data_IF_907248930655
#
_entry.id   IF_907248930655
#
_cell.length_a   1.000
_cell.length_b   1.000
_cell.length_c   1.000
_cell.angle_alpha   90.00
_cell.angle_beta   90.00
_cell.angle_gamma   90.00
#
_symmetry.space_group_name_H-M   'P 1'
#
loop_
_entity.id
_entity.type
_entity.pdbx_description
1 polymer ?
#
# COMPACT_ATOMS: atom_id res chain seq x y z
N UNK A 1 1.47 27.24 -21.10
CA UNK A 1 0.24 27.11 -19.77
C UNK A 1 -0.81 26.71 -20.38
N UNK A 2 -1.72 27.45 -21.29
CA UNK A 2 -2.88 26.97 -22.15
C UNK A 2 -3.29 25.34 -22.48
N UNK A 3 -2.19 25.28 -23.07
CA UNK A 3 -1.98 24.13 -23.60
C UNK A 3 -1.68 22.55 -22.37
N UNK A 4 -1.10 22.53 -21.65
CA UNK A 4 -1.41 21.71 -20.43
C UNK A 4 -2.75 21.45 -19.78
N UNK A 5 -3.42 22.66 -19.20
CA UNK A 5 -4.63 22.83 -18.61
C UNK A 5 -5.81 22.09 -19.96
N UNK A 6 -5.90 22.80 -21.13
CA UNK A 6 -6.99 22.24 -21.77
C UNK A 6 -6.55 20.37 -22.52
N UNK A 7 -5.11 20.13 -22.50
CA UNK A 7 -4.88 18.55 -22.45
C UNK A 7 -5.69 17.73 -21.07
N UNK A 8 -5.35 18.42 -20.39
CA UNK A 8 -5.81 17.96 -18.56
C UNK A 8 -7.51 18.13 -18.37
N UNK A 9 -7.94 19.07 -18.83
CA UNK A 9 -9.20 18.91 -19.21
C UNK A 9 -9.64 17.87 -20.01
N UNK A 10 -9.50 17.41 -21.11
CA UNK A 10 -9.92 16.62 -22.08
C UNK A 10 -9.52 15.36 -21.43
N UNK A 11 -8.07 14.86 -20.96
CA UNK A 11 -8.04 13.93 -20.24
C UNK A 11 -9.36 13.66 -18.93
N UNK A 12 -9.89 14.32 -18.13
CA UNK A 12 -10.13 14.50 -16.99
C UNK A 12 -11.71 14.70 -17.55
N UNK A 13 -12.13 14.60 -18.36
CA UNK A 13 -13.32 14.22 -19.29
C UNK A 13 -13.76 12.91 -19.25
N UNK A 14 -12.50 11.93 -18.99
CA UNK A 14 -12.75 10.42 -19.28
C UNK A 14 -13.59 9.90 -18.46
N UNK A 15 -14.09 8.97 -17.93
CA UNK A 15 -14.25 8.03 -16.35
C UNK A 15 -13.24 7.64 -16.15
N UNK A 16 -12.67 6.91 -17.08
CA UNK A 16 -11.13 5.98 -15.82
C UNK A 16 -10.21 6.71 -15.54
N UNK A 17 -9.79 7.76 -16.17
CA UNK A 17 -8.95 9.13 -15.63
C UNK A 17 -9.63 9.20 -14.23
N UNK A 18 -11.24 9.89 -14.42
CA UNK A 18 -11.66 10.61 -13.06
C UNK A 18 -11.53 8.89 -11.70
N UNK A 19 -11.84 8.01 -12.10
CA UNK A 19 -11.56 6.71 -11.18
C UNK A 19 -10.05 6.61 -11.10
N UNK A 20 -9.45 6.45 -11.57
CA UNK A 20 -7.80 6.43 -11.10
C UNK A 20 -7.64 7.26 -10.47
N UNK A 21 -7.44 8.85 -10.68
CA UNK A 21 -7.59 9.82 -9.27
C UNK A 21 -8.15 9.54 -7.99
N UNK A 22 -9.51 9.07 -8.19
CA UNK A 22 -10.19 8.88 -6.82
C UNK A 22 -9.78 7.69 -6.04
N UNK A 23 -9.73 6.87 -6.87
CA UNK A 23 -9.48 5.46 -6.14
C UNK A 23 -7.37 5.89 -5.87
N UNK A 24 -6.88 6.26 -6.96
CA UNK A 24 -5.09 6.86 -6.16
C UNK A 24 -5.10 7.58 -4.99
N UNK A 25 -5.67 8.77 -4.74
CA UNK A 25 -5.69 9.12 -3.95
C UNK A 25 -6.44 8.69 -2.71
N UNK A 26 -7.28 8.13 -2.61
CA UNK A 26 -8.22 7.33 -1.19
C UNK A 26 -7.08 5.99 -0.92
N UNK A 27 -6.24 5.20 -1.56
CA UNK A 27 -5.22 4.20 -1.48
C UNK A 27 -4.53 4.74 -0.62
N UNK A 28 -3.62 5.93 -1.53
CA UNK A 28 -2.74 6.55 -1.02
C UNK A 28 -2.63 6.80 0.58
N UNK A 29 -4.54 7.55 1.24
CA UNK A 29 -4.50 7.98 2.10
C UNK A 29 -4.28 7.22 3.07
N UNK A 30 -5.27 6.24 2.83
CA UNK A 30 -5.05 4.88 3.74
C UNK A 30 -3.89 4.46 4.05
N UNK A 31 -3.14 4.15 2.86
CA UNK A 31 -1.79 3.59 2.86
C UNK A 31 -1.12 4.38 3.83
N UNK A 32 -0.74 5.40 3.75
CA UNK A 32 -0.04 6.60 4.80
C UNK A 32 -0.40 6.55 6.21
N UNK A 33 -1.60 6.61 6.28
CA UNK A 33 -2.57 6.53 7.85
C UNK A 33 -1.72 5.33 8.38
N UNK A 34 -1.71 3.97 7.59
CA UNK A 34 -1.27 2.62 8.52
C UNK A 34 0.31 2.73 8.28
N UNK A 35 0.91 2.89 7.35
CA UNK A 35 2.21 3.15 7.01
C UNK A 35 3.04 3.97 8.11
N UNK A 36 2.49 5.14 9.04
CA UNK A 36 3.15 5.72 10.23
C UNK A 36 3.03 4.43 11.05
N UNK A 37 2.06 3.49 11.43
CA UNK A 37 2.49 3.00 12.55
C UNK A 37 3.13 1.72 12.28
N UNK A 38 2.73 1.18 11.02
CA UNK A 38 3.44 0.23 10.71
C UNK A 38 5.03 0.33 10.68
N UNK A 39 5.51 1.41 10.42
CA UNK A 39 7.35 1.75 9.83
C UNK A 39 7.63 2.26 11.53
N UNK A 40 6.76 2.97 12.34
CA UNK A 40 6.97 3.35 14.09
C UNK A 40 7.69 2.01 14.78
N UNK A 41 6.62 0.69 14.48
CA UNK A 41 6.62 -0.86 14.93
C UNK A 41 7.75 -1.69 14.06
N UNK A 42 8.32 -0.99 13.15
CA UNK A 42 9.71 -1.20 12.47
C UNK A 42 9.03 -3.07 11.55
N UNK A 43 8.15 -2.70 11.07
CA UNK A 43 7.54 -3.42 10.08
C UNK A 43 7.09 -2.52 8.89
N UNK A 44 8.05 -1.84 8.55
CA UNK A 44 8.66 -1.37 7.38
C UNK A 44 7.92 -1.89 5.86
N UNK A 45 8.50 -3.03 6.06
CA UNK A 45 8.43 -3.93 4.44
C UNK A 45 7.16 -4.73 4.77
N UNK A 46 6.33 -4.83 5.75
CA UNK A 46 5.07 -5.86 5.75
C UNK A 46 4.42 -5.79 4.32
N UNK A 47 4.19 -4.44 3.49
CA UNK A 47 3.52 -3.71 2.69
C UNK A 47 4.19 -4.60 1.32
N UNK A 48 5.22 -5.03 1.38
CA UNK A 48 5.78 -5.76 0.59
C UNK A 48 5.68 -6.92 0.40
N UNK A 49 5.84 -7.70 1.78
CA UNK A 49 6.04 -9.21 2.04
C UNK A 49 4.65 -9.43 1.90
N UNK A 50 3.29 -8.56 1.89
CA UNK A 50 2.16 -9.13 2.00
C UNK A 50 1.47 -8.91 0.51
N UNK A 51 1.79 -7.99 0.05
CA UNK A 51 1.61 -7.89 -1.70
C UNK A 51 2.22 -9.24 -2.35
N UNK A 52 3.66 -10.09 -1.82
CA UNK A 52 3.93 -10.93 -2.59
C UNK A 52 3.32 -11.93 -2.01
N UNK A 53 2.42 -12.10 -0.58
CA UNK A 53 1.86 -13.38 -0.54
C UNK A 53 0.79 -12.80 -1.06
N UNK A 54 -0.16 -12.07 -1.01
CA UNK A 54 -1.14 -11.88 -2.22
C UNK A 54 -1.00 -12.38 -3.65
N UNK A 55 0.29 -12.12 -4.24
CA UNK A 55 0.57 -12.44 -5.63
C UNK A 55 0.59 -13.98 -5.50
N UNK A 56 1.49 -14.68 -4.75
CA UNK A 56 1.44 -15.83 -4.59
C UNK A 56 -0.22 -16.59 -4.46
N UNK A 57 -0.94 -16.40 -3.95
CA UNK A 57 -2.48 -16.61 -3.52
C UNK A 57 -2.99 -16.96 -4.80
N UNK A 58 -2.57 -15.40 -5.96
CA UNK A 58 -3.56 -15.44 -6.65
C UNK A 58 -2.79 -16.44 -7.71
N UNK A 59 -1.87 -16.45 -7.66
CA UNK A 59 -1.35 -17.43 -8.73
C UNK A 59 -1.72 -18.73 -8.53
N UNK A 60 -2.02 -19.49 -7.33
CA UNK A 60 -2.92 -20.56 -6.82
C UNK A 60 -4.56 -20.23 -7.44
N UNK A 61 -5.36 -19.22 -6.74
CA UNK A 61 -5.93 -19.26 -7.27
C UNK A 61 -6.34 -19.43 -9.01
N UNK A 62 -5.56 -18.66 -9.59
CA UNK A 62 -5.95 -18.68 -11.04
C UNK A 62 -5.65 -20.14 -11.88
N UNK A 63 -4.49 -21.43 -11.14
CA UNK A 63 -4.71 -22.71 -11.69
C UNK A 63 -5.86 -23.09 -11.47
N UNK A 64 -6.77 -23.09 -10.09
CA UNK A 64 -7.59 -23.69 -9.69
C UNK A 64 -8.95 -23.15 -10.20
N UNK A 65 -8.78 -22.25 -11.37
CA UNK A 65 -9.93 -21.46 -12.11
C UNK A 65 -11.20 -21.10 -11.11
N UNK A 66 -11.03 -20.30 -10.33
CA UNK A 66 -11.56 -19.52 -8.77
C UNK A 66 -12.42 -18.87 -9.46
N UNK A 67 -14.16 -18.58 -9.80
CA UNK A 67 -14.41 -17.54 -10.26
C UNK A 67 -14.18 -16.59 -9.71
N UNK A 68 -13.76 -15.96 -8.58
CA UNK A 68 -13.89 -15.10 -7.65
C UNK A 68 -12.13 -15.21 -6.94
N UNK A 69 -11.14 -14.46 -7.76
CA UNK A 69 -9.68 -14.76 -7.14
C UNK A 69 -9.97 -13.93 -5.41
N UNK A 70 -10.16 -12.91 -5.42
CA UNK A 70 -10.26 -12.39 -4.52
C UNK A 70 -10.66 -13.05 -2.74
N UNK A 71 -11.98 -13.81 -2.75
CA UNK A 71 -12.45 -14.78 -2.28
C UNK A 71 -11.28 -15.53 -1.63
N UNK A 72 -10.03 -16.26 -2.28
CA UNK A 72 -9.22 -16.98 -2.06
C UNK A 72 -8.00 -15.58 -1.38
N UNK A 73 -7.40 -15.24 -2.22
CA UNK A 73 -6.57 -14.21 -1.70
C UNK A 73 -6.66 -13.35 -0.39
N UNK A 74 -8.07 -12.71 -0.19
CA UNK A 74 -7.96 -11.96 0.80
C UNK A 74 -7.89 -12.68 2.29
N UNK A 75 -8.27 -14.12 2.76
CA UNK A 75 -8.09 -15.00 3.83
C UNK A 75 -6.48 -15.24 4.14
N UNK A 76 -6.04 -15.37 3.40
CA UNK A 76 -4.73 -16.14 3.07
C UNK A 76 -3.66 -15.10 3.17
N UNK A 77 -4.06 -13.59 2.71
CA UNK A 77 -3.08 -12.76 3.02
C UNK A 77 -3.43 -12.02 4.51
N UNK A 78 -4.44 -12.10 5.31
CA UNK A 78 -5.47 -12.13 6.68
C UNK A 78 -4.10 -12.41 7.39
N UNK A 79 -4.38 -14.54 7.11
CA UNK A 79 -3.66 -15.23 7.80
C UNK A 79 -2.13 -15.21 7.63
N UNK A 80 -1.64 -14.94 6.30
CA UNK A 80 -0.50 -14.09 6.89
C UNK A 80 0.05 -12.88 7.52
N UNK A 81 -0.29 -11.84 7.50
CA UNK A 81 -0.16 -10.38 8.08
C UNK A 81 -0.59 -11.12 9.74
N UNK A 82 -1.83 -11.82 10.21
CA UNK A 82 -1.50 -12.38 11.60
C UNK A 82 -0.63 -13.21 11.62
N UNK A 83 -0.03 -13.59 11.20
CA UNK A 83 1.30 -14.64 11.35
C UNK A 83 2.59 -14.04 11.66
N UNK A 84 3.04 -12.82 10.93
CA UNK A 84 4.19 -12.04 10.49
C UNK A 84 3.90 -11.38 12.20
N UNK A 85 2.76 -10.86 12.46
CA UNK A 85 2.39 -9.83 13.30
C UNK A 85 2.80 -11.00 15.14
N UNK A 86 2.14 -11.56 14.64
CA UNK A 86 2.26 -12.89 16.31
C UNK A 86 4.09 -13.04 16.10
N UNK A 87 4.54 -13.67 14.99
CA UNK A 87 6.29 -14.42 14.72
C UNK A 87 6.99 -13.12 14.93
N UNK A 88 6.97 -11.92 14.58
CA UNK A 88 7.38 -10.45 14.57
C UNK A 88 8.11 -10.29 16.21
N UNK A 89 7.02 -10.33 17.26
CA UNK A 89 7.04 -10.05 18.34
C UNK A 89 7.51 -11.07 20.14
N UNK A 90 7.83 -12.40 19.40
CA UNK A 90 8.19 -13.34 19.88
C UNK A 90 8.80 -14.28 19.50
N UNK A 91 9.84 -14.31 18.42
CA UNK A 91 10.91 -15.61 18.28
C UNK A 91 12.12 -14.53 18.04
N UNK A 92 12.99 -15.64 17.93
CA UNK A 92 14.53 -15.31 17.42
C UNK A 92 14.85 -14.71 16.21
N UNK A 93 13.77 -14.66 15.39
CA UNK A 93 13.99 -13.91 13.86
C UNK A 93 13.44 -12.77 14.59
N UNK A 94 14.40 -11.74 13.91
CA UNK A 94 13.78 -10.16 13.97
C UNK A 94 12.95 -10.18 12.54
N UNK A 95 11.69 -9.25 13.05
CA UNK A 95 10.18 -8.59 12.20
C UNK A 95 10.73 -9.02 10.71
N UNK A 96 11.36 -8.37 10.27
CA UNK A 96 12.05 -8.02 9.00
C UNK A 96 12.73 -8.65 8.85
N UNK A 97 13.13 -9.55 9.02
CA UNK A 97 13.79 -10.68 8.11
C UNK A 97 12.70 -11.63 8.03
N UNK A 98 11.93 -12.14 8.93
CA UNK A 98 10.36 -13.19 8.66
C UNK A 98 9.57 -12.38 7.41
N UNK A 99 9.54 -11.61 7.63
CA UNK A 99 8.79 -10.12 6.35
C UNK A 99 9.57 -11.16 5.05
N UNK A 100 10.80 -10.78 4.80
CA UNK A 100 11.64 -10.95 3.88
C UNK A 100 11.60 -12.76 3.29
N UNK A 101 11.66 -13.24 4.26
CA UNK A 101 11.42 -14.61 4.07
C UNK A 101 10.00 -14.96 3.26
N UNK A 102 9.02 -14.63 4.04
CA UNK A 102 8.09 -14.61 3.44
C UNK A 102 7.46 -13.60 2.27
N UNK A 103 8.17 -12.71 1.77
CA UNK A 103 8.26 -12.19 0.62
C UNK A 103 8.69 -12.61 -0.59
N UNK A 104 10.00 -13.36 -0.70
CA UNK A 104 10.71 -13.89 -1.41
C UNK A 104 10.07 -15.23 -1.93
N UNK A 105 10.07 -16.19 -0.85
CA UNK A 105 9.66 -17.53 -1.40
C UNK A 105 7.75 -17.60 -1.69
N UNK A 106 7.43 -16.69 -1.58
CA UNK A 106 5.81 -16.41 -1.85
C UNK A 106 5.79 -16.10 -3.37
N UNK A 107 6.47 -14.83 -3.82
CA UNK A 107 6.72 -14.56 -5.26
C UNK A 107 7.81 -15.46 -5.63
N UNK A 108 8.75 -16.43 -5.19
CA UNK A 108 9.36 -17.34 -5.59
C UNK A 108 8.10 -18.60 -6.36
N UNK A 109 7.41 -19.05 -5.12
CA UNK A 109 6.66 -20.39 -5.14
C UNK A 109 5.38 -19.88 -6.23
N UNK A 110 4.98 -18.20 -6.22
CA UNK A 110 3.90 -18.04 -6.96
C UNK A 110 4.40 -17.93 -8.49
N UNK A 111 5.60 -17.57 -8.78
CA UNK A 111 6.03 -17.32 -10.03
C UNK A 111 6.19 -18.56 -10.72
N UNK A 112 7.00 -19.81 -9.66
CA UNK A 112 7.28 -21.06 -10.43
C UNK A 112 5.60 -21.88 -10.58
N UNK A 113 4.96 -21.30 -9.79
CA UNK A 113 3.26 -22.12 -10.18
C UNK A 113 2.76 -21.94 -11.18
N UNK A 114 2.46 -20.25 -11.61
CA UNK A 114 1.90 -19.68 -12.94
C UNK A 114 3.04 -20.15 -14.12
N UNK A 115 4.40 -20.43 -14.12
CA UNK A 115 4.84 -21.10 -14.79
C UNK A 115 5.00 -22.71 -15.39
N UNK A 116 4.60 -23.45 -14.46
CA UNK A 116 4.79 -24.57 -14.39
C UNK A 116 2.86 -24.90 -15.08
N UNK A 117 1.73 -23.79 -14.70
CA UNK A 117 0.58 -24.52 -14.83
C UNK A 117 -0.29 -23.43 -15.61
N UNK A 118 0.19 -22.19 -15.57
CA UNK A 118 -0.72 -21.18 -16.59
C UNK A 118 -0.89 -21.68 -17.91
N UNK A 119 -1.32 -21.27 -19.05
CA UNK A 119 -2.18 -21.35 -20.13
C UNK A 119 -1.59 -20.22 -21.30
N UNK A 120 -1.17 -19.19 -20.26
CA UNK A 120 -0.66 -18.24 -20.98
C UNK A 120 0.60 -18.19 -21.39
N UNK A 121 0.65 -17.93 -22.97
CA UNK A 121 1.37 -17.32 -23.52
C UNK A 121 2.74 -16.48 -23.05
N UNK A 122 2.35 -15.62 -22.36
CA UNK A 122 3.74 -14.31 -21.54
C UNK A 122 2.97 -14.30 -20.25
N UNK A 123 3.90 -15.74 -19.78
CA UNK A 123 3.43 -15.35 -18.06
C UNK A 123 4.25 -14.39 -17.28
N UNK A 124 5.39 -13.99 -17.88
CA UNK A 124 6.32 -12.75 -17.94
C UNK A 124 5.58 -11.49 -17.43
N UNK A 125 5.03 -11.39 -18.50
CA UNK A 125 4.05 -10.05 -18.74
C UNK A 125 2.59 -9.51 -17.59
N UNK A 126 2.44 -11.00 -17.43
CA UNK A 126 1.37 -10.98 -16.55
C UNK A 126 2.01 -10.84 -14.86
N UNK A 127 2.63 -11.50 -14.91
CA UNK A 127 3.67 -11.10 -13.41
C UNK A 127 3.93 -9.74 -13.23
N UNK A 128 4.59 -9.03 -14.34
CA UNK A 128 4.81 -7.66 -14.53
C UNK A 128 3.61 -6.87 -14.60
N UNK A 129 2.43 -6.88 -15.30
CA UNK A 129 1.33 -6.01 -15.07
C UNK A 129 1.07 -6.13 -13.67
N UNK A 130 0.74 -7.22 -12.96
CA UNK A 130 0.56 -7.24 -11.67
C UNK A 130 1.16 -7.08 -10.40
N UNK A 131 2.10 -6.78 -10.59
CA UNK A 131 3.48 -6.71 -9.40
C UNK A 131 3.56 -4.76 -9.99
N UNK A 132 3.62 -4.32 -11.37
CA UNK A 132 4.09 -2.71 -11.23
C UNK A 132 2.43 -2.15 -11.57
N UNK A 133 1.39 -2.74 -11.49
CA UNK A 133 0.35 -2.40 -11.68
C UNK A 133 -0.39 -1.33 -12.90
N UNK A 134 0.41 -1.29 -14.07
CA UNK A 134 0.56 -0.35 -15.11
C UNK A 134 -0.71 -0.48 -16.10
N UNK A 135 -1.51 -1.25 -16.12
CA UNK A 135 -2.35 -1.71 -17.06
C UNK A 135 -3.92 -1.82 -16.15
N UNK A 136 -3.70 -1.72 -15.04
CA UNK A 136 -5.32 -2.30 -13.89
C UNK A 136 -5.65 -0.89 -13.88
N UNK A 137 -5.21 0.23 -13.23
CA UNK A 137 -6.02 1.34 -13.02
C UNK A 137 -6.63 2.53 -14.17
N UNK A 138 -6.96 1.60 -15.72
CA UNK A 138 -7.29 2.37 -16.62
C UNK A 138 -8.44 1.16 -16.61
N UNK A 139 -9.01 0.30 -16.06
CA UNK A 139 -9.73 -0.84 -16.44
C UNK A 139 -10.74 -0.77 -14.82
N UNK A 140 -10.48 0.25 -14.27
CA UNK A 140 -11.20 0.18 -12.86
C UNK A 140 -13.14 0.54 -13.34
N UNK A 141 -13.65 -0.55 -12.67
CA UNK A 141 -15.00 -0.70 -12.77
C UNK A 141 -15.85 0.26 -11.91
N UNK A 142 -16.65 0.47 -11.92
CA UNK A 142 -17.78 1.74 -10.89
C UNK A 142 -17.95 0.91 -9.81
N UNK A 143 -18.03 -0.51 -9.44
CA UNK A 143 -18.12 -1.39 -8.02
C UNK A 143 -16.76 -1.15 -7.10
N UNK A 144 -15.93 -1.76 -8.30
CA UNK A 144 -14.57 -1.56 -7.62
C UNK A 144 -13.97 -0.11 -7.03
N UNK A 145 -14.59 0.89 -7.46
CA UNK A 145 -14.16 2.51 -7.00
C UNK A 145 -15.10 2.40 -5.87
N UNK A 146 -16.66 2.26 -5.88
CA UNK A 146 -17.42 1.90 -4.74
C UNK A 146 -16.77 1.16 -3.63
N UNK A 147 -16.05 -0.12 -3.76
CA UNK A 147 -15.63 -0.50 -2.89
C UNK A 147 -14.77 0.22 -2.11
N UNK A 148 -13.45 0.56 -3.11
CA UNK A 148 -12.39 1.29 -2.17
C UNK A 148 -13.01 3.13 -1.64
N UNK A 149 -13.84 3.35 -1.99
CA UNK A 149 -14.82 4.69 -1.59
C UNK A 149 -14.97 4.36 0.12
N UNK A 150 -15.80 3.21 0.14
CA UNK A 150 -16.32 2.79 1.11
C UNK A 150 -15.36 2.37 2.44
N UNK A 151 -14.41 1.40 1.69
CA UNK A 151 -13.20 0.54 2.32
C UNK A 151 -12.42 2.03 3.22
N UNK A 152 -11.75 2.88 2.29
CA UNK A 152 -11.85 3.71 2.70
C UNK A 152 -12.42 4.71 3.88
N UNK A 153 -13.66 4.75 3.89
CA UNK A 153 -13.97 5.90 4.64
C UNK A 153 -14.33 5.04 5.64
N UNK A 154 -13.95 3.39 5.71
CA UNK A 154 -13.82 2.86 7.22
C UNK A 154 -12.72 2.67 7.93
N UNK A 155 -11.53 2.58 7.08
CA UNK A 155 -10.34 2.91 7.48
C UNK A 155 -10.10 4.24 8.27
N UNK A 156 -10.30 5.36 7.59
CA UNK A 156 -10.09 6.51 8.25
C UNK A 156 -11.04 7.14 9.40
N UNK A 157 -12.10 6.16 9.20
CA UNK A 157 -13.05 6.08 10.66
C UNK A 157 -12.61 5.74 11.43
N UNK A 158 -11.96 3.99 10.94
CA UNK A 158 -11.41 3.28 12.81
C UNK A 158 -10.07 4.21 12.86
N UNK A 159 -9.10 4.88 11.95
CA UNK A 159 -8.20 5.41 12.80
C UNK A 159 -8.61 6.57 13.88
N UNK A 160 -9.96 7.24 13.06
CA UNK A 160 -9.85 8.03 14.34
C UNK A 160 -10.59 8.10 15.41
N UNK A 161 -11.68 6.95 15.28
CA UNK A 161 -12.38 6.76 16.70
C UNK A 161 -11.23 5.54 17.39
N UNK A 162 -10.22 5.11 17.04
CA UNK A 162 -9.33 4.47 18.01
C UNK A 162 -7.97 4.84 18.07
N UNK A 163 -7.78 6.26 17.92
CA UNK A 163 -6.68 7.08 17.40
C UNK A 163 -5.69 6.68 18.98
N UNK A 164 -6.46 7.38 20.02
CA UNK A 164 -5.94 6.78 21.65
C UNK A 164 -5.53 5.23 21.52
N UNK A 165 -5.90 4.55 20.89
CA UNK A 165 -5.52 3.22 21.46
C UNK A 165 -4.03 2.49 19.95
N UNK A 166 -4.61 3.26 19.35
CA UNK A 166 -3.09 2.71 17.78
C UNK A 166 -2.34 3.94 18.30
N UNK A 167 -2.31 4.79 18.76
CA UNK A 167 -1.19 5.58 19.65
C UNK A 167 -0.31 4.94 21.07
N UNK A 168 -0.96 4.11 22.04
CA UNK A 168 -1.12 3.48 22.60
C UNK A 168 -0.21 1.84 22.37
N UNK A 169 -0.81 1.43 21.81
CA UNK A 169 0.11 0.23 20.93
C UNK A 169 1.31 0.22 20.33
N UNK A 170 1.50 1.38 19.62
CA UNK A 170 2.37 1.53 19.10
C UNK A 170 3.59 2.00 19.54
N UNK A 171 3.51 2.93 21.04
CA UNK A 171 4.87 3.19 21.65
C UNK A 171 4.59 2.31 23.24
N UNK A 172 4.13 1.78 23.70
CA UNK A 172 3.61 0.84 24.51
C UNK A 172 3.70 -0.58 24.28
N UNK A 173 4.82 -1.41 24.49
CA UNK A 173 5.33 -2.46 24.88
C UNK A 173 4.41 -3.30 26.10
N UNK A 174 4.35 -2.79 27.44
CA UNK A 174 3.31 -3.29 28.42
C UNK A 174 1.82 -3.10 28.01
N UNK A 175 1.55 -2.35 27.47
CA UNK A 175 -0.08 -2.07 26.66
C UNK A 175 -0.23 -2.63 25.96
N UNK A 176 0.43 -3.27 25.04
CA UNK A 176 0.53 -3.93 23.96
C UNK A 176 0.39 -5.52 24.42
N UNK A 177 1.08 -6.11 25.50
CA UNK A 177 1.17 -7.53 25.95
C UNK A 177 -0.32 -7.60 26.87
N UNK A 178 -0.78 -6.45 27.45
CA UNK A 178 -2.16 -6.51 28.51
C UNK A 178 -3.60 -6.97 27.71
N UNK A 179 -3.09 -5.42 26.91
CA UNK A 179 -5.06 -5.39 25.83
C UNK A 179 -4.72 -5.28 24.52
N UNK A 180 -3.57 -5.19 24.20
CA UNK A 180 -3.16 -4.74 22.87
C UNK A 180 -3.17 -5.57 21.67
N UNK A 181 -2.94 -6.85 21.84
CA UNK A 181 -3.11 -8.08 21.19
C UNK A 181 -4.28 -8.05 20.21
N UNK A 182 -5.44 -7.29 20.82
CA UNK A 182 -6.71 -7.76 20.06
C UNK A 182 -6.29 -5.87 19.02
N UNK A 183 -5.86 -5.69 19.51
CA UNK A 183 -5.88 -3.83 18.45
C UNK A 183 -4.71 -4.40 17.50
N UNK A 184 -3.65 -5.03 17.71
CA UNK A 184 -2.49 -5.17 16.38
C UNK A 184 -3.38 -6.35 15.77
N UNK A 185 -4.18 -7.47 16.14
CA UNK A 185 -4.56 -8.28 15.17
C UNK A 185 -5.58 -7.59 14.35
N UNK A 186 -6.29 -6.39 14.53
CA UNK A 186 -7.45 -5.42 13.66
C UNK A 186 -6.61 -4.77 12.73
N UNK A 187 -5.36 -4.03 13.06
CA UNK A 187 -4.67 -3.61 12.37
C UNK A 187 -3.89 -4.16 11.46
N UNK A 188 -3.45 -5.55 11.45
CA UNK A 188 -3.03 -6.56 10.79
C UNK A 188 -3.88 -6.83 9.54
N UNK A 189 -5.35 -7.03 9.90
CA UNK A 189 -6.24 -7.70 9.08
C UNK A 189 -6.53 -5.93 8.12
N UNK A 190 -7.04 -5.14 8.87
CA UNK A 190 -6.95 -4.05 7.95
C UNK A 190 -5.58 -3.42 6.86
N UNK A 191 -5.15 -3.53 7.38
CA UNK A 191 -3.62 -3.74 6.32
C UNK A 191 -3.73 -4.73 5.25
N UNK A 192 -3.92 -6.07 6.23
CA UNK A 192 -3.84 -6.69 4.74
C UNK A 192 -4.85 -6.89 3.93
N UNK A 193 -6.21 -6.47 4.11
CA UNK A 193 -7.39 -6.04 3.27
C UNK A 193 -7.14 -4.69 2.59
N UNK A 194 -6.70 -3.65 2.88
CA UNK A 194 -5.88 -2.63 1.85
C UNK A 194 -4.91 -2.63 1.18
N UNK A 195 -4.16 -3.70 1.54
CA UNK A 195 -3.11 -4.05 0.47
C UNK A 195 -3.59 -5.54 -0.63
N UNK A 196 -4.50 -6.32 -0.40
CA UNK A 196 -4.97 -6.82 -1.47
C UNK A 196 -5.83 -5.76 -2.56
N UNK A 197 -6.49 -5.25 -1.90
CA UNK A 197 -7.78 -4.13 -2.47
C UNK A 197 -6.80 -3.46 -3.42
N UNK A 198 -5.74 -2.37 -3.12
CA UNK A 198 -5.05 -1.82 -3.70
C UNK A 198 -3.75 -2.14 -4.51
N UNK A 199 -3.11 -3.50 -4.53
CA UNK A 199 -2.98 -4.30 -5.11
C UNK A 199 -2.87 -4.98 -6.67
N UNK A 200 -4.36 -4.75 -6.49
CA UNK A 200 -5.64 -5.74 -7.66
C UNK A 200 -5.59 -4.23 -8.31
N UNK A 201 -5.45 -3.03 -7.78
CA UNK A 201 -6.19 -2.03 -8.84
C UNK A 201 -4.86 -1.04 -8.64
N UNK A 202 -3.93 -0.75 -7.98
CA UNK A 202 -2.68 0.33 -8.61
C UNK A 202 -1.20 -0.48 -8.33
N UNK A 203 -1.15 -2.12 -8.12
CA UNK A 203 0.30 -2.80 -8.07
C UNK A 203 0.66 -3.10 -6.90
N UNK A 204 1.82 -4.07 -6.92
CA UNK A 204 2.36 -3.99 -5.30
C UNK A 204 3.42 -3.20 -4.97
N UNK A 205 3.92 -3.00 -6.01
CA UNK A 205 5.29 -1.62 -5.90
C UNK A 205 4.80 -0.55 -5.25
N UNK A 206 3.69 -0.27 -5.54
CA UNK A 206 3.14 1.10 -5.33
C UNK A 206 2.44 1.31 -3.88
N UNK A 207 1.75 0.26 -3.77
CA UNK A 207 1.27 -0.21 -2.12
C UNK A 207 2.77 0.25 -1.18
N UNK A 208 3.74 -0.67 -1.59
CA UNK A 208 5.14 -1.15 -0.96
C UNK A 208 5.74 0.81 -0.19
N UNK A 209 5.65 1.46 -1.76
CA UNK A 209 6.54 3.08 -1.60
C UNK A 209 5.08 4.12 -1.16
N UNK A 210 4.30 3.65 -1.02
CA UNK A 210 2.88 4.78 -0.26
C UNK A 210 2.61 4.13 1.27
N UNK A 211 2.92 3.28 1.62
CA UNK A 211 3.42 2.83 3.21
C UNK A 211 4.19 3.28 3.58
N UNK A 212 5.84 3.38 2.79
CA UNK A 212 7.10 4.25 3.69
C UNK A 212 7.40 5.78 3.24
N UNK A 213 7.13 6.20 2.26
CA UNK A 213 7.73 7.26 1.90
C UNK A 213 7.19 8.53 2.78
N UNK A 214 5.81 8.13 2.67
CA UNK A 214 4.93 9.48 3.26
C UNK A 214 4.70 9.15 4.63
N UNK A 215 4.98 8.79 5.34
CA UNK A 215 5.37 8.09 6.99
C UNK A 215 6.91 8.76 7.32
N UNK A 216 8.09 7.94 6.57
CA UNK A 216 9.40 8.55 7.04
C UNK A 216 9.51 10.07 6.37
N UNK A 217 8.76 10.42 5.52
CA UNK A 217 8.91 11.93 5.61
C UNK A 217 8.64 12.74 6.41
N UNK A 218 7.57 12.76 6.66
CA UNK A 218 6.72 12.82 7.81
C UNK A 218 7.44 13.08 9.07
N UNK A 219 8.65 11.96 9.19
CA UNK A 219 8.95 11.37 10.65
C UNK A 219 10.11 12.64 10.41
N UNK A 220 10.94 13.35 9.42
CA UNK A 220 11.69 13.83 9.49
C UNK A 220 11.55 15.45 9.86
N UNK A 221 10.38 15.78 9.64
CA UNK A 221 9.60 16.98 9.55
C UNK A 221 9.54 17.51 11.24
N UNK A 222 8.32 16.22 11.37
CA UNK A 222 7.40 16.27 12.22
C UNK A 222 7.75 15.62 13.45
N UNK A 223 7.72 16.18 15.04
CA UNK A 223 7.76 15.19 16.67
C UNK A 223 6.74 14.42 17.11
N UNK A 224 5.54 15.23 16.79
CA UNK A 224 4.24 14.40 17.20
C UNK A 224 3.66 13.71 16.61
N UNK A 225 3.39 12.63 16.89
CA UNK A 225 2.63 11.68 16.28
C UNK A 225 1.54 11.61 15.90
N UNK A 226 0.34 13.00 15.76
CA UNK A 226 -0.62 13.72 15.41
C UNK A 226 -0.31 14.34 14.49
N UNK A 227 1.22 14.92 14.47
CA UNK A 227 1.74 16.24 13.10
C UNK A 227 2.39 14.66 12.56
N UNK A 228 2.84 14.05 12.43
CA UNK A 228 3.56 12.81 11.44
C UNK A 228 2.14 12.24 10.60
N UNK A 229 1.21 11.74 11.18
CA UNK A 229 0.07 11.40 10.70
C UNK A 229 -0.55 12.41 9.66
N UNK A 230 -0.81 13.17 9.83
CA UNK A 230 -1.33 14.42 9.25
C UNK A 230 -0.66 14.90 8.12
N UNK A 231 0.71 15.31 8.50
CA UNK A 231 1.88 15.39 7.75
C UNK A 231 1.70 14.23 6.24
N UNK A 232 2.08 13.25 7.13
CA UNK A 232 1.88 11.51 6.12
C UNK A 232 0.72 11.89 5.06
N UNK A 233 -0.45 12.04 5.32
CA UNK A 233 -1.39 12.04 4.70
C UNK A 233 -1.66 13.21 3.92
N UNK A 234 -1.08 14.41 3.98
CA UNK A 234 -1.24 14.99 2.80
C UNK A 234 0.00 15.49 1.97
N UNK A 235 0.98 14.58 2.47
CA UNK A 235 2.62 14.53 1.35
C UNK A 235 1.66 12.95 0.24
N UNK A 236 0.99 12.27 0.57
CA UNK A 236 0.51 10.66 0.08
C UNK A 236 -0.79 11.41 -0.69
N UNK A 237 -1.51 12.04 -0.26
CA UNK A 237 -2.11 12.59 -1.52
C UNK A 237 -1.50 13.73 -2.49
N UNK A 238 -0.64 14.49 -2.10
CA UNK A 238 -0.17 15.37 -2.96
C UNK A 238 1.24 14.31 -3.90
N UNK A 239 1.26 13.17 -3.42
CA UNK A 239 2.05 12.41 -4.23
C UNK A 239 1.44 11.64 -5.19
N UNK A 240 0.44 11.16 -4.64
CA UNK A 240 -0.47 9.96 -5.82
C UNK A 240 -1.01 11.10 -6.45
N UNK A 241 -2.18 12.45 -6.00
CA UNK A 241 -2.57 13.29 -6.85
C UNK A 241 -1.46 13.92 -8.07
N UNK A 242 -0.52 14.25 -7.58
CA UNK A 242 0.72 14.55 -8.66
C UNK A 242 1.20 13.57 -9.80
N UNK A 243 1.39 12.56 -9.24
CA UNK A 243 2.28 11.44 -9.83
C UNK A 243 1.13 11.16 -10.64
N UNK A 244 -0.49 10.78 -10.91
CA UNK A 244 -1.25 10.53 -11.54
C UNK A 244 -1.66 11.35 -12.66
N UNK A 245 -1.28 12.59 -11.94
CA UNK A 245 -1.25 13.80 -13.15
C UNK A 245 -0.05 13.59 -14.06
N UNK A 246 1.19 13.79 -13.85
CA UNK A 246 2.24 13.72 -14.39
C UNK A 246 2.25 12.55 -15.15
N UNK A 247 1.82 11.33 -14.66
CA UNK A 247 2.13 9.87 -14.72
C UNK A 247 1.00 10.08 -16.52
N UNK A 248 0.08 10.95 -16.66
CA UNK A 248 -0.99 11.23 -17.21
C UNK A 248 -0.60 12.18 -19.26
N UNK A 249 0.43 13.17 -18.46
CA UNK A 249 0.89 14.38 -19.19
C UNK A 249 2.16 13.51 -19.90
N UNK A 250 3.03 12.85 -19.19
CA UNK A 250 4.36 12.49 -19.65
C UNK A 250 3.84 10.85 -20.48
N UNK A 251 2.49 10.17 -20.51
CA UNK A 251 2.61 9.15 -21.02
C UNK A 251 3.32 7.44 -20.21
N UNK A 252 3.75 7.95 -19.31
CA UNK A 252 4.37 6.75 -18.04
C UNK A 252 3.69 6.18 -17.13
N UNK A 253 4.31 4.80 -16.67
CA UNK A 253 3.51 3.92 -15.98
C UNK A 253 3.07 4.78 -14.64
N UNK A 254 1.97 4.53 -14.43
CA UNK A 254 1.14 5.60 -12.75
C UNK A 254 1.68 5.42 -11.58
N UNK A 255 2.33 3.65 -11.71
CA UNK A 255 2.74 3.17 -10.71
C UNK A 255 3.99 3.81 -10.48
N UNK A 256 4.86 3.86 -11.15
CA UNK A 256 6.27 4.16 -11.08
C UNK A 256 6.48 5.49 -10.96
N UNK A 257 5.76 6.40 -11.55
CA UNK A 257 5.72 7.53 -12.00
C UNK A 257 5.60 8.45 -10.23
N UNK A 258 4.28 7.78 -9.54
CA UNK A 258 4.15 8.25 -8.24
C UNK A 258 4.83 7.62 -7.00
N UNK A 259 5.62 6.53 -7.11
CA UNK A 259 6.44 6.58 -6.58
C UNK A 259 8.28 7.03 -6.34
N UNK A 260 8.72 7.43 -8.07
CA UNK A 260 9.78 8.78 -8.24
C UNK A 260 8.92 9.62 -7.60
N UNK A 261 7.92 10.35 -7.55
CA UNK A 261 7.53 11.91 -6.96
C UNK A 261 7.44 11.47 -5.45
N UNK A 262 7.15 10.53 -5.06
CA UNK A 262 7.36 10.15 -3.45
C UNK A 262 8.86 9.85 -2.99
N UNK A 263 9.80 9.64 -3.69
CA UNK A 263 11.38 9.82 -3.51
C UNK A 263 11.52 11.12 -3.33
N UNK A 264 11.21 11.73 -4.27
CA UNK A 264 11.92 13.24 -4.55
C UNK A 264 11.40 13.95 -3.34
N UNK A 265 9.91 13.82 -3.13
CA UNK A 265 9.19 14.74 -1.66
C UNK A 265 9.89 13.91 -0.40
N UNK A 266 10.29 13.06 -0.51
CA UNK A 266 11.74 11.80 0.92
C UNK A 266 12.73 13.24 0.44
N UNK A 267 13.50 13.46 -0.35
CA UNK A 267 14.36 14.21 -0.28
C UNK A 267 14.10 15.50 -0.01
N UNK A 268 13.21 15.85 -0.39
CA UNK A 268 13.02 17.45 -0.06
C UNK A 268 12.87 17.67 1.84
N UNK A 269 12.14 16.74 1.74
CA UNK A 269 11.76 16.35 2.99
C UNK A 269 13.18 16.39 4.26
N UNK A 270 13.67 15.64 3.69
CA UNK A 270 14.99 15.36 4.21
C UNK A 270 15.70 16.58 4.29
N UNK A 271 15.88 17.70 3.24
CA UNK A 271 16.72 18.83 3.20
C UNK A 271 15.67 19.41 4.51
N UNK A 272 14.41 19.87 4.24
CA UNK A 272 13.25 20.41 5.28
C UNK A 272 13.95 19.95 6.75
N UNK A 273 14.04 18.67 7.13
CA UNK A 273 14.40 18.46 7.93
C UNK A 273 15.83 19.13 9.00
N UNK A 274 16.80 18.99 7.61
CA UNK A 274 18.21 19.17 8.36
C UNK A 274 17.80 21.19 8.80
N UNK A 275 17.34 22.00 8.00
CA UNK A 275 17.39 23.31 8.07
C UNK A 275 16.54 23.81 9.24
N UNK A 276 15.66 23.19 9.86
CA UNK A 276 14.61 23.11 11.24
C UNK A 276 15.58 22.50 12.38
N UNK A 277 17.05 21.60 12.37
CA UNK A 277 17.89 21.27 12.82
C UNK A 277 17.15 20.09 14.09
N UNK A 278 16.37 19.27 12.84
CA UNK A 278 16.22 17.80 13.44
C UNK A 278 16.73 17.00 12.94
N UNK A 279 18.37 16.65 12.21
CA UNK A 279 19.10 15.83 11.85
C UNK A 279 20.12 16.34 12.20
#
# INVERSE_FOLDING_TARGET
MTHILQELSFYLSYPFVRYALIVGVLIALCSSLLGVTLVLKRFSFIGDGLSHVAFGAMAVATIFKLVNNTIFIMPVTIAAAILLLRTGQNTKIKGDAAIAMLSVSSLAVGYLVMNLFSTSANVSGDVCSTLFGSTTILTLTKTEVFTCIIMSILVVAFFILFYNRIFAVTFDENFTRAIGKTYNMIIAIITAVIIVLAMSLVGSLLISALIIFPALSAMRVMQSFKGVIIYAAVLSIIGAFFGIVLSILCSTPVGATIVVLDLILFFVNCIIGKFIGRI
#
